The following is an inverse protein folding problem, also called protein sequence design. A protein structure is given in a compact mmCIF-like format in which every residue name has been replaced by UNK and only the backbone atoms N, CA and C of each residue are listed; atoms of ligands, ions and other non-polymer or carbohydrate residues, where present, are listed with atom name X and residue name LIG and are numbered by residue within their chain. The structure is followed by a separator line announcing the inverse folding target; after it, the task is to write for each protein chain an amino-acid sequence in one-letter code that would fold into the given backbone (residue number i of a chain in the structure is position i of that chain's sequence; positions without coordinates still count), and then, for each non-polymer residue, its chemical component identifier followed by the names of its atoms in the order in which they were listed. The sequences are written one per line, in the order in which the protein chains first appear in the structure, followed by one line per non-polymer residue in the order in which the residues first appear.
data_IF_511673077164
#
_entry.id   IF_511673077164
#
_cell.length_a   1.000
_cell.length_b   1.000
_cell.length_c   1.000
_cell.angle_alpha   90.00
_cell.angle_beta   90.00
_cell.angle_gamma   90.00
#
_symmetry.space_group_name_H-M   'P 1'
#
loop_
_entity.id
_entity.type
_entity.pdbx_description
1 polymer ?
#
# COMPACT_ATOMS: atom_id res chain seq x y z
N UNK A 1 7.17 3.93 23.08
CA UNK A 1 6.45 3.60 22.09
C UNK A 1 7.11 1.56 22.89
N UNK A 2 5.81 1.24 21.69
CA UNK A 2 5.63 -0.51 21.80
C UNK A 2 5.02 -1.33 20.61
N UNK A 3 5.50 -1.81 20.17
CA UNK A 3 5.31 -3.14 19.41
C UNK A 3 4.24 -4.20 19.97
N UNK A 4 3.15 -4.03 19.45
CA UNK A 4 1.85 -4.67 19.84
C UNK A 4 1.76 -5.95 19.24
N UNK A 5 1.83 -5.89 18.25
CA UNK A 5 1.64 -7.37 17.33
C UNK A 5 2.58 -7.45 16.01
N UNK A 6 2.99 -8.67 16.02
CA UNK A 6 4.01 -9.26 14.68
C UNK A 6 3.45 -10.05 14.20
N UNK A 7 2.99 -9.80 12.58
CA UNK A 7 2.76 -10.91 11.74
C UNK A 7 4.13 -11.20 10.45
N UNK A 8 4.29 -12.35 11.43
CA UNK A 8 6.19 -13.05 10.46
C UNK A 8 5.52 -13.61 8.87
N UNK A 9 3.87 -13.92 8.69
CA UNK A 9 3.49 -14.75 7.61
C UNK A 9 3.44 -13.42 6.60
N UNK A 10 2.89 -12.23 6.99
CA UNK A 10 2.61 -11.05 6.38
C UNK A 10 3.67 -10.12 6.37
N UNK A 11 4.52 -10.27 7.03
CA UNK A 11 5.72 -9.28 6.96
C UNK A 11 5.17 -8.30 7.67
N UNK A 12 4.47 -7.89 8.77
CA UNK A 12 4.09 -6.65 9.28
C UNK A 12 4.36 -6.67 10.67
N UNK A 13 3.92 -5.68 11.21
CA UNK A 13 3.99 -5.24 12.73
C UNK A 13 3.39 -3.83 12.81
N UNK A 14 2.71 -3.97 14.17
CA UNK A 14 1.67 -3.17 14.93
C UNK A 14 2.60 -2.09 15.55
N UNK A 15 2.48 -1.12 15.76
CA UNK A 15 3.49 -0.01 16.63
C UNK A 15 2.09 1.08 17.17
N UNK A 16 2.37 0.94 18.33
CA UNK A 16 1.89 2.31 19.34
C UNK A 16 2.99 3.09 19.89
N UNK A 17 2.72 4.58 19.65
CA UNK A 17 3.11 5.73 20.25
C UNK A 17 2.23 6.55 21.32
N UNK A 18 3.03 6.41 22.55
CA UNK A 18 2.07 6.05 23.85
C UNK A 18 2.30 7.81 24.36
N UNK A 19 2.82 8.51 24.04
CA UNK A 19 2.34 10.07 24.04
C UNK A 19 1.64 10.76 24.05
N UNK A 20 1.03 10.46 22.56
CA UNK A 20 -0.38 10.87 22.06
C UNK A 20 -0.39 9.67 21.47
N UNK A 21 -1.55 8.64 22.23
CA UNK A 21 -2.01 6.88 21.68
C UNK A 21 -2.50 7.00 19.62
N UNK A 22 -0.89 6.78 19.41
CA UNK A 22 -1.26 6.81 17.90
C UNK A 22 -0.86 5.44 17.55
N UNK A 23 -1.60 4.29 16.78
CA UNK A 23 -1.16 3.21 16.28
C UNK A 23 -1.55 2.75 14.69
N UNK A 24 -0.41 2.73 14.23
CA UNK A 24 -0.30 2.44 12.78
C UNK A 24 0.57 0.82 13.11
N UNK A 25 -0.42 -0.57 11.55
CA UNK A 25 0.36 -1.24 11.54
C UNK A 25 1.05 -1.33 10.16
N UNK A 26 2.55 -1.74 10.18
CA UNK A 26 3.70 -1.26 9.13
C UNK A 26 3.85 -2.29 8.68
N UNK A 27 4.41 -2.19 7.20
CA UNK A 27 4.90 -3.59 6.57
C UNK A 27 6.59 -3.34 6.42
N UNK A 28 7.05 -4.20 5.78
CA UNK A 28 8.64 -4.23 6.01
C UNK A 28 9.10 -2.99 5.25
N UNK A 29 9.88 -2.18 5.12
CA UNK A 29 10.61 -1.04 4.45
C UNK A 29 9.18 -0.04 4.56
N UNK A 30 8.09 -0.03 5.57
CA UNK A 30 7.09 1.08 5.61
C UNK A 30 7.71 1.86 6.31
N UNK A 31 7.28 3.34 5.89
CA UNK A 31 8.09 4.19 6.82
C UNK A 31 6.64 5.10 7.68
N UNK A 32 6.44 5.72 8.52
CA UNK A 32 5.98 6.09 9.08
C UNK A 32 6.13 7.37 10.11
N UNK A 33 5.83 8.71 9.67
CA UNK A 33 6.32 10.13 10.36
C UNK A 33 4.58 10.13 11.12
N UNK A 34 5.05 10.63 12.26
CA UNK A 34 4.34 10.97 13.29
C UNK A 34 4.79 12.26 14.12
N UNK A 35 3.71 13.25 13.95
CA UNK A 35 3.92 14.10 14.93
C UNK A 35 2.93 14.13 16.25
N UNK A 36 3.96 14.05 17.33
CA UNK A 36 3.29 13.91 18.93
C UNK A 36 2.78 14.75 19.62
N UNK A 37 3.09 16.49 18.74
CA UNK A 37 2.47 17.06 19.89
C UNK A 37 1.70 18.85 19.33
N UNK A 38 1.03 18.50 17.96
CA UNK A 38 0.15 18.77 17.05
C UNK A 38 0.84 20.26 16.51
N UNK A 39 1.90 20.50 16.84
CA UNK A 39 2.42 21.57 16.36
C UNK A 39 2.81 22.69 14.93
N UNK A 40 2.40 20.99 13.76
CA UNK A 40 2.91 21.58 12.35
C UNK A 40 4.01 20.70 11.90
N UNK A 41 5.31 19.74 12.31
CA UNK A 41 6.37 19.37 12.25
C UNK A 41 6.12 18.28 12.54
N UNK A 42 6.32 17.14 11.77
CA UNK A 42 7.02 15.70 12.61
C UNK A 42 7.88 15.87 12.89
N UNK A 43 8.05 14.47 14.04
CA UNK A 43 9.21 14.75 15.18
C UNK A 43 9.78 13.19 14.96
N UNK A 44 8.72 11.82 14.82
CA UNK A 44 9.45 10.62 14.35
C UNK A 44 9.35 10.10 13.38
N UNK A 45 10.47 9.88 13.22
CA UNK A 45 10.23 8.44 11.78
C UNK A 45 10.15 6.81 12.29
N UNK A 46 9.22 6.90 11.91
CA UNK A 46 9.13 5.13 12.25
C UNK A 46 9.50 4.45 10.90
N UNK A 47 10.28 3.32 10.84
CA UNK A 47 10.13 2.23 9.94
C UNK A 47 10.24 0.91 10.25
N UNK A 48 9.70 -0.46 9.69
CA UNK A 48 10.02 -1.53 9.78
C UNK A 48 10.84 -2.09 9.02
N UNK A 49 12.12 -1.92 9.31
CA UNK A 49 13.05 -2.87 8.60
C UNK A 49 12.95 -4.52 8.25
N UNK A 50 12.62 -5.00 9.10
CA UNK A 50 12.56 -6.75 8.82
C UNK A 50 11.93 -7.36 10.16
N UNK A 51 11.12 -8.59 9.88
CA UNK A 51 9.98 -8.98 10.77
C UNK A 51 10.89 -10.81 10.50
N UNK A 52 11.24 -11.13 11.59
CA UNK A 52 11.89 -12.74 11.73
C UNK A 52 11.68 -13.16 12.78
N UNK A 53 10.13 -14.28 12.41
CA UNK A 53 9.67 -15.31 13.84
C UNK A 53 8.76 -14.90 14.33
N UNK A 54 9.33 -14.08 15.62
CA UNK A 54 8.91 -13.52 16.66
C UNK A 54 9.12 -12.13 17.00
N UNK A 55 10.42 -11.41 16.27
CA UNK A 55 11.11 -10.36 16.14
C UNK A 55 10.70 -8.84 14.61
N UNK A 56 10.64 -7.78 15.60
CA UNK A 56 10.65 -6.86 14.21
C UNK A 56 11.85 -5.87 15.21
N UNK A 57 12.25 -5.30 13.84
CA UNK A 57 13.49 -5.20 14.17
C UNK A 57 12.81 -3.69 13.44
N UNK A 58 13.32 -2.67 14.15
CA UNK A 58 12.05 -0.96 13.72
C UNK A 58 13.38 -0.99 13.76
N UNK A 59 13.86 0.82 12.94
CA UNK A 59 14.47 1.90 13.18
C UNK A 59 13.41 3.50 13.60
N UNK A 60 13.87 3.83 14.39
CA UNK A 60 13.22 5.04 14.67
C UNK A 60 14.37 5.99 14.60
N UNK A 61 13.92 7.60 14.11
CA UNK A 61 15.08 8.38 14.26
C UNK A 61 13.65 9.77 14.23
N UNK A 62 14.70 10.61 15.32
CA UNK A 62 13.98 11.78 15.10
C UNK A 62 13.47 12.76 14.35
N UNK A 63 12.91 13.62 14.10
CA UNK A 63 12.94 14.37 12.47
C UNK A 63 12.22 15.82 13.11
N UNK A 64 12.59 16.33 12.08
CA UNK A 64 11.67 18.04 12.43
C UNK A 64 11.52 18.39 11.13
N UNK A 65 10.89 17.96 10.41
CA UNK A 65 9.72 18.60 8.77
C UNK A 65 8.80 18.90 9.24
N UNK A 66 8.42 19.92 8.56
CA UNK A 66 7.28 20.45 8.29
C UNK A 66 5.75 19.59 7.70
N UNK A 67 4.85 19.71 8.36
CA UNK A 67 3.44 18.78 7.63
C UNK A 67 3.43 19.28 6.24
N UNK A 68 2.88 19.00 5.05
CA UNK A 68 2.52 19.45 3.60
C UNK A 68 1.62 19.93 3.93
N UNK A 69 1.71 21.53 3.48
CA UNK A 69 0.60 22.38 3.79
C UNK A 69 -0.55 22.07 2.36
N UNK A 70 -1.31 21.62 2.88
CA UNK A 70 -2.50 21.69 1.16
C UNK A 70 -2.77 22.56 1.08
N UNK A 71 -2.32 23.80 0.47
CA UNK A 71 -3.16 24.83 -0.38
C UNK A 71 -4.01 24.30 -0.57
N UNK A 72 -5.67 24.53 0.22
CA UNK A 72 -6.92 24.62 -0.61
C UNK A 72 -6.96 25.27 -1.08
N UNK A 73 -7.02 25.08 -2.72
CA UNK A 73 -7.40 25.87 -4.22
C UNK A 73 -8.90 25.71 -3.74
N UNK A 74 -9.76 26.42 -3.43
CA UNK A 74 -11.05 26.39 -2.91
C UNK A 74 -11.73 26.71 -4.47
N UNK A 75 -11.65 26.06 -5.42
CA UNK A 75 -11.80 26.03 -6.75
C UNK A 75 -12.57 24.68 -7.38
N UNK A 76 -12.41 23.27 -6.75
CA UNK A 76 -13.13 22.39 -6.61
C UNK A 76 -13.87 22.24 -5.90
N UNK A 77 -14.97 22.39 -5.40
CA UNK A 77 -16.67 22.34 -4.95
C UNK A 77 -17.02 21.59 -6.18
N UNK A 78 -17.03 20.22 -6.28
CA UNK A 78 -18.11 19.68 -7.58
C UNK A 78 -18.97 18.39 -6.75
N UNK A 79 -19.95 18.85 -5.85
CA UNK A 79 -20.45 18.01 -5.82
C UNK A 79 -20.60 16.36 -6.29
N UNK A 80 -20.11 15.47 -5.88
CA UNK A 80 -20.32 14.15 -6.96
C UNK A 80 -20.73 13.11 -5.66
N UNK A 81 -21.92 12.88 -5.59
CA UNK A 81 -22.52 11.13 -5.10
C UNK A 81 -21.77 10.60 -3.99
N UNK A 82 -22.19 10.63 -2.95
CA UNK A 82 -22.08 9.16 -2.04
C UNK A 82 -22.42 7.70 -3.00
N UNK A 83 -21.35 7.26 -2.85
CA UNK A 83 -21.55 5.73 -3.41
C UNK A 83 -20.60 4.97 -2.65
N UNK A 84 -21.36 3.68 -2.09
CA UNK A 84 -20.79 2.78 -0.95
C UNK A 84 -19.48 1.87 -1.98
N UNK A 85 -18.13 2.45 -1.31
CA UNK A 85 -17.29 1.65 -1.57
C UNK A 85 -16.85 0.06 -0.22
N UNK A 86 -17.32 -0.77 -0.46
CA UNK A 86 -17.18 -2.20 0.59
C UNK A 86 -15.72 -2.62 -0.26
N UNK A 87 -14.84 -2.86 0.45
CA UNK A 87 -13.67 -3.49 0.08
C UNK A 87 -12.60 -2.53 -1.13
N UNK A 88 -12.27 -1.58 -0.82
CA UNK A 88 -10.65 -1.33 -1.70
C UNK A 88 -9.56 -2.81 -1.66
N UNK A 89 -10.21 -3.82 -2.72
CA UNK A 89 -8.93 -4.41 -3.08
C UNK A 89 -8.10 -3.63 -3.78
N UNK A 90 -6.91 -3.23 -3.53
CA UNK A 90 -5.84 -2.55 -4.23
C UNK A 90 -5.54 -3.49 -5.35
N UNK A 91 -6.56 -3.23 -7.14
CA UNK A 91 -6.06 -3.76 -8.25
C UNK A 91 -5.04 -3.05 -8.35
N UNK A 92 -3.75 -3.36 -8.96
CA UNK A 92 -2.80 -2.41 -9.63
C UNK A 92 -3.40 -2.67 -10.98
N UNK A 93 -3.56 -1.66 -12.03
CA UNK A 93 -4.03 -1.50 -13.04
C UNK A 93 -3.05 -2.29 -14.27
N UNK A 94 -1.96 -2.35 -13.71
CA UNK A 94 -0.77 -2.59 -14.73
C UNK A 94 -0.96 -4.40 -14.82
N UNK A 95 -1.56 -4.97 -13.98
CA UNK A 95 -1.63 -6.41 -13.98
C UNK A 95 -2.70 -6.91 -14.39
N UNK A 96 -3.94 -5.55 -14.70
CA UNK A 96 -5.38 -6.13 -15.13
C UNK A 96 -4.85 -5.95 -17.15
N UNK A 97 -3.97 -5.37 -17.20
CA UNK A 97 -3.66 -4.95 -18.78
C UNK A 97 -2.66 -5.86 -19.46
N UNK A 98 -2.06 -6.20 -18.86
CA UNK A 98 -0.83 -7.73 -18.98
C UNK A 98 -2.07 -8.89 -19.14
N UNK A 99 -2.76 -8.98 -18.07
CA UNK A 99 -3.40 -10.27 -18.45
C UNK A 99 -4.53 -10.45 -19.76
N UNK A 100 -5.17 -9.22 -19.66
CA UNK A 100 -5.61 -8.84 -20.99
C UNK A 100 -4.83 -9.32 -22.61
N UNK A 101 -3.55 -9.08 -22.68
CA UNK A 101 -2.70 -9.44 -23.69
C UNK A 101 -2.14 -10.70 -23.64
N UNK A 102 -1.94 -11.30 -22.70
CA UNK A 102 -1.63 -12.73 -22.73
C UNK A 102 -2.64 -14.14 -23.33
N UNK A 103 -3.89 -13.41 -23.05
CA UNK A 103 -4.93 -14.47 -22.95
C UNK A 103 -5.30 -14.24 -24.67
N UNK A 104 -5.24 -12.72 -25.38
CA UNK A 104 -5.12 -12.40 -26.10
C UNK A 104 -4.19 -13.24 -27.57
N UNK A 105 -3.42 -13.13 -26.65
CA UNK A 105 -1.80 -13.84 -27.49
C UNK A 105 -2.07 -15.70 -27.47
N UNK A 106 -2.62 -16.32 -26.50
CA UNK A 106 -3.23 -17.76 -26.97
C UNK A 106 -3.84 -17.82 -27.13
N UNK A 107 -5.04 -16.81 -27.37
CA UNK A 107 -6.72 -16.89 -28.44
C UNK A 107 -5.92 -17.12 -30.11
N UNK A 108 -4.99 -16.10 -30.29
CA UNK A 108 -4.47 -16.45 -31.72
C UNK A 108 -3.79 -17.52 -31.73
N UNK A 109 -2.67 -17.70 -30.85
CA UNK A 109 -2.37 -19.05 -31.21
C UNK A 109 -3.03 -20.04 -31.69
N UNK A 110 -4.08 -20.55 -30.48
CA UNK A 110 -5.06 -21.52 -30.82
C UNK A 110 -5.70 -21.46 -31.96
N UNK A 111 -6.05 -20.33 -32.63
CA UNK A 111 -7.10 -19.97 -33.65
C UNK A 111 -5.84 -20.38 -34.59
N UNK A 112 -4.82 -19.75 -34.99
CA UNK A 112 -3.72 -20.53 -35.71
C UNK A 112 -3.75 -21.96 -35.20
N UNK A 113 -3.08 -22.47 -34.27
CA UNK A 113 -3.42 -23.90 -34.27
C UNK A 113 -4.44 -24.63 -34.78
N UNK A 114 -5.54 -24.00 -34.31
CA UNK A 114 -6.64 -24.88 -35.31
C UNK A 114 -7.01 -24.50 -36.28
N UNK A 115 -6.93 -23.56 -36.91
CA UNK A 115 -6.92 -23.61 -38.74
C UNK A 115 -6.14 -24.86 -39.36
N UNK A 116 -4.46 -24.51 -38.90
CA UNK A 116 -3.77 -25.81 -39.19
C UNK A 116 -4.08 -27.20 -38.84
N UNK A 117 -4.87 -27.27 -37.83
CA UNK A 117 -5.46 -28.86 -37.37
C UNK A 117 -6.27 -28.75 -38.25
N UNK A 118 -7.25 -28.23 -38.74
CA UNK A 118 -8.52 -28.74 -40.02
C UNK A 118 -8.15 -28.55 -41.04
N UNK A 119 -6.93 -28.70 -41.42
CA UNK A 119 -6.31 -28.51 -43.10
C UNK A 119 -5.87 -29.79 -43.16
N UNK A 120 -5.97 -30.59 -42.22
CA UNK A 120 -5.10 -31.94 -42.29
C UNK A 120 -6.18 -33.38 -42.43
N UNK A 121 -7.21 -32.88 -42.51
CA UNK A 121 -8.57 -34.18 -43.48
C UNK A 121 -8.51 -34.72 -44.75
#
# INVERSE_FOLDING_TARGET
MNVDEIDSGSKTATVTVSSDPQTKTLSVGEEWRVNLDGDGDYDLLVRLVDVTFSRAEVFVQEIDEKLPTEEVDDRDFSEETAGVIDGAVGVNWVSIAGGILLVLVLFVLAFWMGLRYLGKK
#
